data_IF_649121175658
#
_entry.id   IF_649121175658
#
_cell.length_a   1.000
_cell.length_b   1.000
_cell.length_c   1.000
_cell.angle_alpha   90.00
_cell.angle_beta   90.00
_cell.angle_gamma   90.00
#
_symmetry.space_group_name_H-M   'P 1'
#
loop_
_entity.id
_entity.type
_entity.pdbx_description
1 polymer ?
#
# COMPACT_ATOMS: atom_id res chain seq x y z
N UNK A 1 8.23 8.00 -38.29
CA UNK A 1 8.26 7.60 -36.34
C UNK A 1 7.26 8.31 -36.01
N UNK A 2 7.50 10.15 -36.77
CA UNK A 2 6.77 11.47 -35.94
C UNK A 2 5.21 11.26 -35.94
N UNK A 3 4.53 10.57 -36.90
CA UNK A 3 3.22 10.73 -36.96
C UNK A 3 2.46 9.83 -36.82
N UNK A 4 3.22 8.53 -36.18
CA UNK A 4 2.30 7.73 -35.14
C UNK A 4 2.68 7.81 -33.79
N UNK A 5 3.72 9.04 -33.16
CA UNK A 5 3.52 9.43 -31.76
C UNK A 5 2.29 10.74 -31.75
N UNK A 6 2.45 11.23 -32.99
CA UNK A 6 0.92 12.29 -32.46
C UNK A 6 -0.52 11.31 -32.31
N UNK A 7 -0.44 10.82 -33.52
CA UNK A 7 -1.94 9.63 -33.30
C UNK A 7 -2.08 9.16 -31.69
N UNK A 8 -0.82 8.86 -30.76
CA UNK A 8 -1.19 8.49 -29.48
C UNK A 8 -1.35 9.53 -28.68
N UNK A 9 -1.29 10.88 -28.56
CA UNK A 9 -1.43 11.93 -28.27
C UNK A 9 -2.75 12.40 -28.11
N UNK A 10 -3.50 12.41 -29.80
CA UNK A 10 -4.70 12.70 -29.98
C UNK A 10 -5.73 11.49 -29.35
N UNK A 11 -5.59 11.01 -28.84
CA UNK A 11 -6.85 9.91 -28.20
C UNK A 11 -6.79 10.50 -27.13
N UNK A 12 -8.55 11.04 -27.22
CA UNK A 12 -9.32 11.44 -25.91
C UNK A 12 -9.42 10.21 -24.91
N UNK A 13 -8.98 10.20 -23.79
CA UNK A 13 -9.26 8.98 -22.47
C UNK A 13 -10.86 7.85 -22.67
N UNK A 14 -10.89 7.15 -23.31
CA UNK A 14 -11.54 6.12 -22.54
C UNK A 14 -12.42 6.63 -21.30
N UNK A 15 -13.37 6.64 -21.12
CA UNK A 15 -14.28 7.40 -20.06
C UNK A 15 -13.76 7.07 -18.41
N UNK A 16 -12.52 7.61 -17.86
CA UNK A 16 -11.67 6.82 -16.88
C UNK A 16 -12.75 7.92 -15.39
N UNK A 17 -13.48 8.70 -16.19
CA UNK A 17 -13.93 9.91 -15.44
C UNK A 17 -15.07 9.28 -14.20
N UNK A 18 -15.96 8.07 -14.99
CA UNK A 18 -17.39 7.93 -14.28
C UNK A 18 -16.58 6.80 -13.82
N UNK A 19 -15.78 6.12 -13.47
CA UNK A 19 -15.70 5.20 -12.69
C UNK A 19 -14.49 5.01 -11.02
N UNK A 20 -13.73 6.43 -11.72
CA UNK A 20 -13.26 7.31 -10.45
C UNK A 20 -13.85 7.77 -9.74
N UNK A 21 -15.35 8.48 -10.08
CA UNK A 21 -16.04 9.45 -9.56
C UNK A 21 -16.67 8.83 -8.53
N UNK A 22 -17.59 7.14 -9.11
CA UNK A 22 -17.96 5.92 -8.14
C UNK A 22 -17.19 5.77 -6.98
N UNK A 23 -15.79 5.61 -7.04
CA UNK A 23 -15.15 4.35 -6.21
C UNK A 23 -14.71 5.82 -5.15
N UNK A 24 -14.63 6.80 -5.35
CA UNK A 24 -14.06 7.86 -4.65
C UNK A 24 -15.50 7.98 -3.61
N UNK A 25 -16.75 8.35 -3.86
CA UNK A 25 -18.07 8.39 -3.11
C UNK A 25 -17.88 7.36 -1.92
N UNK A 26 -17.77 5.95 -1.86
CA UNK A 26 -17.90 4.73 -1.47
C UNK A 26 -16.79 5.11 -0.39
N UNK A 27 -15.36 5.51 -0.78
CA UNK A 27 -14.24 5.48 0.15
C UNK A 27 -14.60 6.91 1.06
N UNK A 28 -15.15 8.08 0.61
CA UNK A 28 -15.35 9.00 1.32
C UNK A 28 -16.42 8.50 2.04
N UNK A 29 -17.65 7.80 2.19
CA UNK A 29 -18.39 7.65 2.39
C UNK A 29 -18.07 6.83 3.87
N UNK A 30 -17.29 5.28 3.81
CA UNK A 30 -16.83 4.73 4.46
C UNK A 30 -15.41 5.20 5.14
N UNK A 31 -15.08 6.51 5.01
CA UNK A 31 -14.07 6.88 6.34
C UNK A 31 -14.78 7.60 7.21
N UNK A 32 -16.12 8.51 6.49
CA UNK A 32 -17.09 9.44 7.50
C UNK A 32 -17.37 8.44 7.98
N UNK A 33 -18.27 7.11 7.66
CA UNK A 33 -18.54 6.24 8.80
C UNK A 33 -17.71 5.40 9.74
N UNK A 34 -16.67 5.20 9.63
CA UNK A 34 -15.68 5.05 10.85
C UNK A 34 -15.33 6.02 11.34
N UNK A 35 -14.98 7.39 10.78
CA UNK A 35 -14.77 8.41 11.68
C UNK A 35 -15.90 8.90 12.98
N UNK A 36 -16.97 8.50 12.32
CA UNK A 36 -18.59 9.06 13.34
C UNK A 36 -18.53 7.54 14.44
N UNK A 37 -17.81 6.58 13.98
CA UNK A 37 -17.80 5.44 14.79
C UNK A 37 -17.03 5.75 16.22
N UNK A 38 -16.00 6.39 15.65
CA UNK A 38 -14.56 6.38 16.59
C UNK A 38 -15.03 8.02 17.45
N UNK A 39 -15.54 8.82 16.82
CA UNK A 39 -16.05 10.11 17.35
C UNK A 39 -17.08 9.92 18.16
N UNK A 40 -18.03 9.01 18.28
CA UNK A 40 -18.97 8.50 19.82
C UNK A 40 -18.54 7.66 20.85
N UNK A 41 -17.38 6.75 21.05
CA UNK A 41 -16.95 6.26 21.65
C UNK A 41 -15.69 6.55 22.75
N UNK A 42 -15.56 6.35 23.98
CA UNK A 42 -14.61 6.38 24.61
C UNK A 42 -13.70 5.49 25.25
N UNK A 43 -14.18 4.02 25.07
CA UNK A 43 -13.61 2.94 25.24
C UNK A 43 -13.38 1.92 23.80
N UNK A 44 -12.22 1.15 24.24
CA UNK A 44 -11.71 0.00 23.26
C UNK A 44 -12.67 -0.96 23.11
N UNK A 45 -13.36 -1.17 24.41
CA UNK A 45 -14.48 -2.40 23.94
C UNK A 45 -15.78 -2.21 23.27
N UNK A 46 -16.55 -0.79 23.59
CA UNK A 46 -17.43 -0.10 23.11
C UNK A 46 -16.90 0.14 21.79
N UNK A 47 -16.11 0.26 20.88
CA UNK A 47 -15.53 0.57 19.61
C UNK A 47 -15.37 -0.91 19.22
N UNK A 48 -14.88 -2.17 19.94
CA UNK A 48 -15.14 -3.22 19.17
C UNK A 48 -16.20 -3.65 18.84
N UNK A 49 -17.19 -3.59 20.16
CA UNK A 49 -18.67 -4.09 19.56
C UNK A 49 -19.29 -3.53 19.11
N UNK A 50 -19.07 -2.48 18.77
CA UNK A 50 -19.90 -1.39 17.55
C UNK A 50 -19.41 -1.64 16.07
N UNK A 51 -18.01 -1.96 15.99
CA UNK A 51 -17.46 -2.76 14.84
C UNK A 51 -18.03 -4.07 14.49
N UNK A 52 -18.44 -4.82 15.64
CA UNK A 52 -18.69 -6.17 15.22
C UNK A 52 -20.29 -5.99 14.97
N UNK A 53 -20.57 -5.22 15.50
CA UNK A 53 -22.13 -5.17 15.09
C UNK A 53 -22.50 -4.35 13.95
N UNK A 54 -21.92 -3.64 13.37
CA UNK A 54 -21.74 -2.70 11.92
C UNK A 54 -21.32 -4.50 11.21
N UNK A 55 -20.45 -5.21 11.21
CA UNK A 55 -19.54 -6.07 10.51
C UNK A 55 -20.93 -7.37 10.26
N UNK A 56 -21.66 -7.51 11.14
CA UNK A 56 -22.57 -8.09 11.15
C UNK A 56 -23.91 -7.54 10.56
N UNK A 57 -24.41 -6.63 10.60
CA UNK A 57 -24.97 -5.87 9.89
C UNK A 57 -24.90 -6.36 8.34
N UNK A 58 -23.37 -5.78 7.77
CA UNK A 58 -22.90 -5.96 6.50
C UNK A 58 -22.59 -6.78 6.27
N UNK A 59 -23.23 -8.30 6.74
CA UNK A 59 -23.15 -9.58 6.01
C UNK A 59 -24.51 -10.52 6.03
N UNK A 60 -25.26 -9.42 7.17
CA UNK A 60 -26.87 -9.35 6.55
C UNK A 60 -27.33 -9.09 5.13
N UNK A 61 -26.61 -8.15 4.95
CA UNK A 61 -27.28 -7.66 3.93
C UNK A 61 -26.32 -8.02 2.75
N UNK A 62 -25.67 -9.14 3.08
CA UNK A 62 -24.57 -9.41 1.54
C UNK A 62 -23.47 -8.22 0.86
N UNK A 63 -23.35 -7.25 2.49
CA UNK A 63 -22.39 -6.57 2.02
C UNK A 63 -20.96 -6.39 2.57
N UNK A 64 -20.46 -7.96 2.21
CA UNK A 64 -19.38 -8.22 3.04
C UNK A 64 -17.94 -7.99 2.18
N UNK A 65 -18.37 -7.61 0.77
CA UNK A 65 -17.17 -7.16 0.02
C UNK A 65 -17.18 -5.91 -0.13
N UNK A 66 -17.71 -4.63 0.35
CA UNK A 66 -18.36 -3.47 0.91
C UNK A 66 -16.63 -2.98 1.18
N UNK A 67 -16.42 -1.70 0.87
CA UNK A 67 -14.71 -0.87 1.05
C UNK A 67 -15.15 -0.66 2.62
N UNK A 68 -17.12 -0.36 2.88
CA UNK A 68 -17.35 -0.20 4.36
C UNK A 68 -16.71 -1.85 5.32
N UNK A 69 -16.95 -2.84 5.08
CA UNK A 69 -16.85 -4.11 5.09
C UNK A 69 -15.40 -4.28 5.92
N UNK A 70 -14.19 -3.86 4.29
CA UNK A 70 -12.96 -3.90 4.25
C UNK A 70 -12.51 -2.63 5.80
N UNK A 71 -13.05 -1.76 5.73
CA UNK A 71 -12.22 -0.74 6.39
C UNK A 71 -12.92 -1.21 8.34
N UNK A 72 -13.78 -1.51 8.48
CA UNK A 72 -14.10 -2.19 9.68
C UNK A 72 -13.40 -3.48 9.83
N UNK A 73 -13.07 -4.41 9.01
CA UNK A 73 -12.09 -5.29 9.57
C UNK A 73 -10.75 -4.82 9.99
N UNK A 74 -10.45 -4.30 9.16
CA UNK A 74 -9.22 -3.36 9.36
C UNK A 74 -9.17 -2.84 11.10
N UNK A 75 -9.90 -2.09 11.20
CA UNK A 75 -10.62 -1.35 12.41
C UNK A 75 -10.49 -2.44 13.36
N UNK A 76 -11.04 -3.11 13.40
CA UNK A 76 -11.09 -4.48 14.42
C UNK A 76 -9.52 -4.84 14.40
N UNK A 77 -8.59 -5.26 13.73
CA UNK A 77 -7.54 -5.98 13.51
C UNK A 77 -6.77 -4.69 14.13
N UNK A 78 -6.82 -3.53 13.97
CA UNK A 78 -5.94 -2.40 14.49
C UNK A 78 -6.41 -2.61 16.13
N UNK A 79 -7.67 -2.67 16.07
CA UNK A 79 -8.02 -2.52 18.17
C UNK A 79 -7.42 -3.93 18.24
N UNK A 80 -7.42 -5.07 18.19
CA UNK A 80 -7.09 -6.30 18.68
C UNK A 80 -5.97 -6.43 18.85
N UNK A 81 -4.78 -5.72 17.38
CA UNK A 81 -3.42 -5.50 17.51
C UNK A 81 -2.41 -4.77 18.49
N UNK A 82 -3.20 -3.23 18.64
CA UNK A 82 -3.04 -2.79 19.49
C UNK A 82 -2.57 -2.91 21.25
N UNK A 83 -3.33 -4.17 21.46
CA UNK A 83 -3.17 -4.50 22.88
C UNK A 83 -1.83 -5.50 22.93
N UNK A 84 -1.33 -5.75 21.84
CA UNK A 84 0.17 -6.14 21.54
C UNK A 84 1.10 -5.90 21.49
N UNK A 85 0.82 -4.17 21.28
CA UNK A 85 1.91 -3.13 20.94
C UNK A 85 2.97 -2.91 22.42
N UNK A 86 3.91 -3.94 22.47
CA UNK A 86 4.37 -3.33 24.00
C UNK A 86 5.72 -2.18 23.18
N UNK A 87 5.29 -1.09 23.38
CA UNK A 87 6.39 0.13 23.34
C UNK A 87 7.79 -0.11 23.44
N UNK A 88 7.92 -1.19 24.91
CA UNK A 88 9.28 -1.16 25.28
C UNK A 88 10.04 -2.58 24.21
N UNK A 89 9.18 -3.02 23.45
CA UNK A 89 10.02 -3.88 22.88
C UNK A 89 10.92 -3.62 21.28
N UNK A 90 12.07 -4.30 21.56
CA UNK A 90 12.78 -4.09 20.15
C UNK A 90 12.70 -5.59 19.07
N UNK A 91 11.36 -5.14 18.62
CA UNK A 91 10.40 -5.76 17.72
C UNK A 91 11.32 -5.92 16.18
N UNK A 92 11.59 -6.91 16.03
CA UNK A 92 11.83 -6.99 14.39
C UNK A 92 11.32 -6.47 12.93
N UNK A 93 11.99 -5.83 12.49
CA UNK A 93 11.53 -5.69 11.16
C UNK A 93 10.28 -6.14 10.58
N UNK A 94 10.58 -7.23 10.42
CA UNK A 94 9.95 -8.47 9.86
C UNK A 94 8.69 -8.55 11.01
N UNK A 95 8.95 -8.41 12.15
CA UNK A 95 7.53 -8.56 12.39
C UNK A 95 6.14 -7.41 12.41
N UNK A 96 6.89 -5.83 12.50
CA UNK A 96 6.02 -4.93 12.11
C UNK A 96 5.63 -4.94 10.48
N UNK A 97 6.53 -5.18 9.34
CA UNK A 97 5.91 -5.75 8.35
C UNK A 97 4.41 -6.48 8.36
N UNK A 98 4.86 -7.71 8.59
CA UNK A 98 4.06 -8.96 8.36
C UNK A 98 2.61 -8.40 9.24
N UNK A 99 2.74 -7.82 10.46
CA UNK A 99 1.32 -7.19 10.70
C UNK A 99 0.88 -6.00 9.60
N UNK A 100 1.38 -5.22 9.35
CA UNK A 100 0.75 -4.25 8.28
C UNK A 100 0.43 -4.40 6.82
N UNK A 101 1.43 -5.89 6.13
CA UNK A 101 0.45 -6.51 5.33
C UNK A 101 -0.57 -7.17 5.14
N UNK A 102 -0.59 -7.69 7.12
CA UNK A 102 -2.45 -8.33 6.86
C UNK A 102 -3.14 -7.27 7.14
N UNK A 103 -2.95 -5.90 6.87
CA UNK A 103 -4.08 -5.04 7.01
C UNK A 103 -4.04 -4.60 5.21
N UNK A 104 -3.10 -4.65 4.61
CA UNK A 104 -3.15 -4.24 2.89
C UNK A 104 -3.79 -5.50 2.50
N UNK A 105 -3.57 -6.99 3.16
CA UNK A 105 -4.32 -8.36 2.27
C UNK A 105 -5.94 -8.38 2.41
N UNK A 106 -6.71 -7.67 3.56
CA UNK A 106 -7.70 -7.10 4.06
C UNK A 106 -7.97 -6.14 2.72
N UNK A 107 -7.74 -4.73 3.00
CA UNK A 107 -7.59 -3.89 1.93
C UNK A 107 -7.99 -4.39 0.15
N UNK A 108 -6.93 -5.28 -0.31
CA UNK A 108 -6.49 -5.78 -1.52
C UNK A 108 -7.39 -6.59 -1.91
N UNK A 109 -8.42 -7.02 -0.92
CA UNK A 109 -9.32 -8.37 -1.16
C UNK A 109 -10.01 -8.21 -2.69
N UNK A 110 -10.03 -9.48 -3.63
CA UNK A 110 -10.56 -8.94 -5.06
C UNK A 110 -9.96 -7.99 -5.98
N UNK A 111 -8.80 -7.49 -5.40
CA UNK A 111 -8.36 -6.35 -6.58
C UNK A 111 -7.23 -7.17 -7.72
N UNK A 112 -6.67 -6.49 -8.92
CA UNK A 112 -6.00 -6.74 -9.49
C UNK A 112 -4.09 -6.45 -8.69
N UNK A 113 -4.27 -6.18 -7.65
CA UNK A 113 -3.03 -6.08 -6.72
C UNK A 113 -2.45 -6.96 -6.09
N UNK A 114 -1.06 -7.22 -6.31
CA UNK A 114 -0.36 -8.29 -5.75
C UNK A 114 0.33 -7.44 -4.80
N UNK A 115 0.93 -8.52 -3.88
CA UNK A 115 1.57 -7.94 -2.76
C UNK A 115 3.03 -9.02 -3.06
N UNK A 116 3.86 -8.46 -3.34
CA UNK A 116 5.48 -9.09 -2.95
C UNK A 116 6.05 -8.59 -2.32
N UNK A 117 6.31 -9.65 -1.56
CA UNK A 117 7.20 -9.91 -0.24
C UNK A 117 8.53 -10.51 -0.29
N UNK A 118 9.93 -10.39 0.54
CA UNK A 118 10.68 -10.42 0.42
C UNK A 118 11.93 -10.30 -0.61
N UNK A 119 12.94 -9.64 -0.16
CA UNK A 119 13.83 -8.89 -0.99
C UNK A 119 13.73 -9.11 -2.07
N UNK A 120 12.47 -9.09 -2.56
CA UNK A 120 13.11 -8.85 -4.77
C UNK A 120 13.06 -7.31 -4.52
N UNK A 121 13.53 -7.55 -6.20
CA UNK A 121 13.91 -6.36 -6.93
C UNK A 121 13.15 -6.05 -7.63
N UNK A 122 13.14 -4.58 -7.15
CA UNK A 122 12.57 -3.62 -7.73
C UNK A 122 12.99 -3.27 -8.88
N UNK A 123 12.08 -3.09 -10.16
CA UNK A 123 12.19 -2.83 -11.28
C UNK A 123 13.06 -1.87 -11.87
N UNK A 124 11.92 -0.71 -11.61
CA UNK A 124 12.11 0.60 -11.90
C UNK A 124 13.64 0.80 -10.93
N UNK A 125 13.71 0.58 -9.81
CA UNK A 125 15.25 1.09 -9.20
C UNK A 125 16.62 0.24 -10.26
N UNK A 126 16.33 -1.03 -11.03
CA UNK A 126 16.96 -1.27 -12.01
C UNK A 126 17.52 -0.31 -13.22
N UNK A 127 15.78 0.08 -13.68
CA UNK A 127 15.67 0.76 -14.72
C UNK A 127 16.39 2.16 -14.40
N UNK A 128 16.35 2.49 -13.45
CA UNK A 128 16.84 3.91 -13.07
C UNK A 128 18.68 4.16 -13.06
N UNK A 129 18.58 3.18 -12.32
CA UNK A 129 20.48 2.64 -12.30
C UNK A 129 20.90 2.53 -13.61
N UNK A 130 20.48 1.64 -14.72
CA UNK A 130 20.76 1.30 -16.00
C UNK A 130 20.80 2.41 -17.04
N UNK A 131 19.66 3.50 -16.51
CA UNK A 131 19.34 4.92 -17.38
C UNK A 131 20.38 5.63 -16.75
N UNK A 132 20.77 5.96 -15.53
CA UNK A 132 21.92 7.07 -15.12
C UNK A 132 23.29 6.69 -15.56
N UNK A 133 23.61 5.36 -15.66
CA UNK A 133 25.28 4.81 -16.16
C UNK A 133 24.79 5.50 -17.28
N UNK A 134 24.11 5.48 -18.54
CA UNK A 134 23.98 5.50 -19.78
C UNK A 134 24.05 6.91 -19.85
N UNK A 135 23.22 7.65 -19.16
CA UNK A 135 22.89 9.34 -19.36
C UNK A 135 23.94 10.10 -18.97
N UNK A 136 25.06 9.46 -17.86
CA UNK A 136 26.42 9.65 -17.14
C UNK A 136 27.71 9.51 -17.64
N UNK A 137 27.64 8.28 -18.83
CA UNK A 137 28.78 8.23 -19.39
C UNK A 137 29.65 7.29 -18.56
N UNK A 138 29.15 6.69 -17.08
CA UNK A 138 30.20 5.99 -16.66
C UNK A 138 30.83 4.67 -17.23
N UNK A 139 31.22 4.66 -17.41
CA UNK A 139 31.99 3.51 -18.22
C UNK A 139 32.46 2.33 -17.15
N UNK A 140 30.95 2.03 -16.17
CA UNK A 140 31.16 1.44 -15.42
C UNK A 140 30.44 -0.09 -15.79
N UNK A 141 31.12 -1.26 -16.57
CA UNK A 141 30.64 -2.32 -16.75
C UNK A 141 30.35 -3.44 -15.85
N UNK A 142 30.10 -3.25 -14.66
CA UNK A 142 29.27 -4.02 -13.41
C UNK A 142 28.01 -4.17 -13.72
N UNK A 143 27.71 -5.75 -13.40
CA UNK A 143 26.18 -6.13 -13.20
C UNK A 143 25.82 -4.57 -12.58
N UNK A 144 24.37 -4.56 -13.18
CA UNK A 144 23.24 -3.95 -12.49
C UNK A 144 22.29 -4.61 -11.43
N UNK A 145 22.06 -4.49 -10.32
CA UNK A 145 21.57 -5.05 -9.71
C UNK A 145 20.03 -4.35 -9.12
N UNK A 146 18.99 -4.93 -9.22
CA UNK A 146 18.00 -4.35 -8.37
C UNK A 146 18.01 -3.84 -7.07
N UNK A 147 16.99 -3.14 -6.70
CA UNK A 147 17.18 -2.92 -5.23
C UNK A 147 16.31 -3.85 -4.45
N UNK A 148 17.02 -4.34 -3.48
CA UNK A 148 15.97 -5.45 -2.52
C UNK A 148 15.11 -4.32 -1.95
N UNK A 149 13.38 -4.66 -1.97
CA UNK A 149 12.45 -3.64 -1.06
C UNK A 149 11.86 -5.05 -0.44
N UNK A 150 11.23 -4.56 0.78
CA UNK A 150 10.92 -5.32 1.30
C UNK A 150 9.34 -5.63 1.23
N UNK A 151 8.37 -4.76 0.47
CA UNK A 151 6.85 -4.56 0.40
C UNK A 151 7.05 -4.46 -1.45
N UNK A 152 6.50 -4.47 -2.69
CA UNK A 152 6.66 -4.04 -3.40
C UNK A 152 5.08 -4.01 -3.88
N UNK A 153 4.27 -3.25 -4.47
CA UNK A 153 2.57 -3.29 -4.73
C UNK A 153 2.73 -3.37 -6.19
N UNK A 154 2.18 -4.54 -6.34
CA UNK A 154 2.74 -4.86 -8.15
C UNK A 154 0.83 -5.01 -9.11
N UNK A 155 0.53 -4.09 -9.76
CA UNK A 155 -0.48 -4.03 -10.59
C UNK A 155 -0.43 -5.83 -11.50
N UNK A 156 -0.95 -7.33 -11.46
CA UNK A 156 -0.91 -8.18 -12.06
C UNK A 156 0.06 -8.66 -12.13
N UNK A 157 0.36 -9.91 -11.80
CA UNK A 157 1.46 -11.08 -12.42
C UNK A 157 1.86 -10.76 -14.45
N UNK A 158 0.68 -10.19 -15.23
CA UNK A 158 0.93 -10.59 -16.18
C UNK A 158 1.98 -8.79 -16.71
N UNK A 159 1.79 -8.10 -15.91
CA UNK A 159 1.92 -6.44 -16.36
C UNK A 159 3.46 -6.21 -15.79
N UNK A 160 3.97 -6.65 -14.86
CA UNK A 160 5.03 -6.14 -13.90
C UNK A 160 4.97 -4.80 -13.75
N UNK A 161 4.08 -3.98 -13.20
CA UNK A 161 4.29 -2.75 -12.37
C UNK A 161 4.48 -2.20 -11.34
N UNK A 162 5.41 -1.79 -10.89
CA UNK A 162 5.64 -1.82 -9.61
C UNK A 162 4.69 -0.14 -9.29
N UNK A 163 4.29 -0.29 -8.41
CA UNK A 163 3.43 0.79 -8.03
C UNK A 163 3.78 1.58 -6.82
N UNK A 164 3.99 0.62 -6.07
CA UNK A 164 4.75 1.54 -4.59
C UNK A 164 5.84 0.55 -4.07
N UNK A 165 6.83 1.28 -3.21
CA UNK A 165 7.91 0.07 -2.60
C UNK A 165 7.93 0.68 -1.04
N UNK A 166 7.98 -0.35 -0.23
CA UNK A 166 7.81 0.34 1.37
C UNK A 166 9.03 -0.18 1.94
N UNK A 167 10.13 0.07 2.61
CA UNK A 167 10.36 -0.09 3.23
C UNK A 167 10.60 -0.05 5.10
N UNK A 168 11.04 -1.14 5.82
CA UNK A 168 11.01 -1.10 7.36
C UNK A 168 11.90 -0.91 7.79
N UNK A 169 12.36 -0.35 8.79
CA UNK A 169 13.72 -0.01 9.97
C UNK A 169 13.17 -0.02 11.20
N UNK A 170 14.43 -0.69 12.24
CA UNK A 170 13.89 -1.07 13.28
C UNK A 170 14.03 0.99 13.83
N UNK A 171 13.64 0.98 15.33
CA UNK A 171 13.21 2.29 16.06
C UNK A 171 15.02 2.69 16.22
N UNK A 172 15.35 2.12 16.95
CA UNK A 172 17.22 1.84 16.93
C UNK A 172 17.61 2.79 15.83
N UNK A 173 17.48 2.35 14.64
CA UNK A 173 18.37 3.20 13.22
C UNK A 173 18.64 4.63 13.72
N UNK A 174 19.62 4.69 13.29
CA UNK A 174 20.47 6.67 13.08
C UNK A 174 19.24 7.46 12.20
N UNK A 175 19.59 8.74 12.89
CA UNK A 175 18.83 9.32 12.38
C UNK A 175 18.71 9.59 10.73
N UNK A 176 19.94 9.57 10.51
CA UNK A 176 21.02 9.89 9.51
C UNK A 176 20.85 8.63 8.18
N UNK A 177 20.62 7.33 8.90
CA UNK A 177 19.87 6.22 8.32
C UNK A 177 18.83 6.61 7.75
N UNK A 178 17.69 6.55 8.47
CA UNK A 178 16.53 7.00 8.19
C UNK A 178 16.06 7.82 7.22
N UNK A 179 17.07 9.65 7.66
CA UNK A 179 17.14 10.50 6.03
C UNK A 179 17.58 9.72 4.34
N UNK A 180 19.02 9.37 4.98
CA UNK A 180 19.48 8.48 3.68
C UNK A 180 18.14 7.24 2.88
N UNK A 181 17.49 6.29 3.57
CA UNK A 181 16.24 6.29 3.65
C UNK A 181 15.31 6.73 2.62
N UNK A 182 14.87 7.73 3.38
CA UNK A 182 13.45 8.67 2.59
C UNK A 182 13.82 8.69 1.28
N UNK A 183 15.16 9.69 1.30
CA UNK A 183 15.42 10.12 -0.08
C UNK A 183 15.75 9.37 -1.17
N UNK A 184 15.70 8.07 -0.70
CA UNK A 184 15.85 6.77 -1.77
C UNK A 184 14.79 6.70 -2.89
N UNK A 185 13.35 6.95 -2.39
CA UNK A 185 11.98 6.31 -2.89
C UNK A 185 12.16 7.45 -4.20
N UNK A 186 12.36 8.18 -4.16
CA UNK A 186 12.77 9.56 -5.70
C UNK A 186 13.61 9.31 -6.06
N UNK A 187 13.99 8.66 -7.38
CA UNK A 187 15.17 8.83 -8.03
C UNK A 187 15.14 7.29 -9.14
#
# INVERSE_FOLDING_TARGET
MKKVYQEKLNRSPPSTIITTITVTNSVAEAMTGVRNLLDSEKDMDDILYKVQLEKARLVKEKLRHSDMYKALAILEKVIEDTQLWNEASDEQEMTFYRRFASYLDTLLIKTDLNMIDGETGCSSSKIAIETNKQLFHVEDSSATYARKIDLILRYNDRKNVDLCSNEWKRSKVTSELKLKQQSKICA
#
